data_IF_925551481131
#
_entry.id   IF_925551481131
#
_cell.length_a   1.000
_cell.length_b   1.000
_cell.length_c   1.000
_cell.angle_alpha   90.00
_cell.angle_beta   90.00
_cell.angle_gamma   90.00
#
_symmetry.space_group_name_H-M   'P 1'
#
loop_
_entity.id
_entity.type
_entity.pdbx_description
1 polymer ?
#
# COMPACT_ATOMS: atom_id res chain seq x y z
N UNK A 1 -87.23 -13.35 -23.93
CA UNK A 1 -85.72 -14.64 -23.62
C UNK A 1 -84.97 -13.52 -23.42
N UNK A 2 -83.91 -13.51 -22.43
CA UNK A 2 -83.09 -12.83 -21.99
C UNK A 2 -81.88 -13.96 -21.92
N UNK A 3 -80.84 -13.99 -22.30
CA UNK A 3 -79.59 -14.69 -22.57
C UNK A 3 -78.33 -13.68 -22.08
N UNK A 4 -78.26 -14.12 -20.58
CA UNK A 4 -77.12 -13.56 -20.03
C UNK A 4 -75.59 -14.02 -20.42
N UNK A 5 -74.67 -13.22 -21.52
CA UNK A 5 -73.22 -13.86 -21.59
C UNK A 5 -72.83 -13.42 -20.40
N UNK A 6 -72.21 -14.64 -19.42
CA UNK A 6 -71.00 -14.00 -18.90
C UNK A 6 -69.53 -14.03 -19.53
N UNK A 7 -68.92 -12.79 -19.59
CA UNK A 7 -67.65 -12.49 -19.88
C UNK A 7 -66.71 -12.84 -18.83
N UNK A 8 -65.75 -13.65 -18.95
CA UNK A 8 -64.70 -13.71 -18.22
C UNK A 8 -63.76 -13.03 -18.17
N UNK A 9 -63.08 -11.92 -17.12
CA UNK A 9 -62.07 -11.41 -17.01
C UNK A 9 -61.06 -12.42 -17.12
N UNK A 10 -60.16 -12.48 -17.60
CA UNK A 10 -58.89 -12.86 -17.46
C UNK A 10 -57.70 -11.76 -16.50
N UNK A 11 -57.38 -11.90 -15.78
CA UNK A 11 -56.14 -11.03 -15.33
C UNK A 11 -55.19 -11.47 -15.59
N UNK A 12 -54.46 -10.96 -16.25
CA UNK A 12 -52.97 -11.18 -16.65
C UNK A 12 -51.83 -10.20 -15.70
N UNK A 13 -51.42 -11.39 -14.66
CA UNK A 13 -50.61 -10.72 -13.46
C UNK A 13 -49.04 -10.48 -14.05
N UNK A 14 -48.69 -9.30 -14.79
CA UNK A 14 -46.85 -9.18 -14.93
C UNK A 14 -46.07 -9.31 -13.38
N UNK A 15 -45.62 -10.16 -13.47
CA UNK A 15 -44.52 -10.47 -12.37
C UNK A 15 -43.35 -9.41 -13.30
N UNK A 16 -42.74 -8.46 -12.73
CA UNK A 16 -41.84 -7.43 -12.53
C UNK A 16 -40.99 -8.05 -12.13
N UNK A 17 -39.77 -8.50 -12.63
CA UNK A 17 -38.77 -9.24 -12.15
C UNK A 17 -37.69 -8.11 -11.63
N UNK A 18 -37.27 -7.24 -10.69
CA UNK A 18 -36.90 -7.09 -10.13
C UNK A 18 -34.89 -7.49 -10.10
N UNK A 19 -34.53 -7.43 -11.47
CA UNK A 19 -33.06 -7.50 -11.59
C UNK A 19 -32.28 -6.61 -10.20
N UNK A 20 -32.04 -6.89 -9.24
CA UNK A 20 -30.84 -6.58 -8.36
C UNK A 20 -29.52 -6.11 -9.03
N UNK A 21 -29.22 -5.77 -9.50
CA UNK A 21 -27.92 -5.34 -9.79
C UNK A 21 -27.10 -4.79 -8.75
N UNK A 22 -26.63 -5.97 -7.87
CA UNK A 22 -25.40 -5.86 -7.49
C UNK A 22 -24.13 -5.08 -7.66
N UNK A 23 -23.77 -4.03 -6.83
CA UNK A 23 -22.80 -3.22 -7.44
C UNK A 23 -21.33 -4.34 -6.90
N UNK A 24 -20.90 -5.14 -8.15
CA UNK A 24 -19.71 -5.72 -7.94
C UNK A 24 -18.71 -4.68 -7.17
N UNK A 25 -18.21 -4.95 -5.93
CA UNK A 25 -17.23 -4.22 -5.23
C UNK A 25 -15.76 -4.54 -6.17
N UNK A 26 -15.30 -3.91 -6.80
CA UNK A 26 -14.11 -4.06 -7.62
C UNK A 26 -13.28 -4.10 -6.73
N UNK A 27 -12.46 -5.67 -6.72
CA UNK A 27 -11.67 -5.85 -5.62
C UNK A 27 -10.36 -4.98 -6.46
N UNK A 28 -9.11 -4.94 -5.09
CA UNK A 28 -8.07 -4.18 -5.71
C UNK A 28 -7.26 -4.88 -6.32
N UNK A 29 -6.69 -4.48 -7.48
CA UNK A 29 -5.54 -4.81 -7.99
C UNK A 29 -4.66 -5.96 -7.07
N UNK A 30 -4.17 -6.83 -7.68
CA UNK A 30 -3.59 -7.90 -6.60
C UNK A 30 -1.67 -6.58 -6.45
N UNK A 31 -1.55 -6.68 -5.56
CA UNK A 31 -0.05 -5.86 -5.44
C UNK A 31 1.12 -7.34 -6.03
N UNK A 32 2.32 -6.49 -5.51
CA UNK A 32 3.55 -7.31 -5.12
C UNK A 32 3.83 -7.71 -3.65
N UNK A 33 3.97 -8.87 -3.50
CA UNK A 33 4.53 -9.21 -2.46
C UNK A 33 6.03 -9.16 -2.12
N UNK A 34 6.96 -8.10 -1.80
CA UNK A 34 8.16 -8.05 -1.24
C UNK A 34 8.54 -8.44 -0.05
N UNK A 35 9.77 -8.88 0.11
CA UNK A 35 11.04 -9.15 1.55
C UNK A 35 11.64 -8.05 1.67
N UNK A 36 11.41 -7.45 2.28
CA UNK A 36 12.06 -6.06 2.85
C UNK A 36 13.38 -6.95 3.82
N UNK A 37 14.26 -6.23 3.57
CA UNK A 37 15.52 -6.10 4.59
C UNK A 37 15.95 -4.85 5.18
N UNK A 38 15.63 -4.24 6.55
CA UNK A 38 16.26 -3.10 7.32
C UNK A 38 17.49 -3.49 7.71
N UNK A 39 18.52 -2.65 8.27
CA UNK A 39 19.43 -2.50 8.61
C UNK A 39 19.94 -0.85 9.01
N UNK A 40 19.54 -0.79 10.67
CA UNK A 40 19.60 0.21 11.19
C UNK A 40 21.23 0.65 12.01
N UNK A 41 21.66 1.63 11.61
CA UNK A 41 22.98 2.26 11.46
C UNK A 41 22.85 3.58 13.27
N UNK A 42 23.27 3.97 14.00
CA UNK A 42 23.56 5.55 14.24
C UNK A 42 24.87 6.19 14.36
N UNK A 43 25.24 7.09 13.95
CA UNK A 43 26.14 8.12 14.25
C UNK A 43 27.02 7.39 16.15
N UNK A 44 28.34 7.72 15.12
CA UNK A 44 28.86 7.52 16.66
C UNK A 44 29.11 6.17 17.99
N UNK A 45 28.09 5.49 17.18
CA UNK A 45 27.84 3.83 18.15
C UNK A 45 28.47 2.76 17.30
N UNK A 46 29.40 2.37 17.43
CA UNK A 46 29.81 1.14 16.60
C UNK A 46 29.19 -0.26 16.64
N UNK A 47 28.43 0.05 17.23
CA UNK A 47 27.14 -1.67 16.92
C UNK A 47 26.05 -1.48 16.05
N UNK A 48 26.18 -2.06 14.72
CA UNK A 48 25.05 -2.00 14.08
C UNK A 48 24.12 -3.37 15.05
N UNK A 49 22.74 -2.57 14.65
CA UNK A 49 21.99 -3.28 14.52
C UNK A 49 21.36 -4.35 13.80
N UNK A 50 20.76 -6.01 14.81
CA UNK A 50 20.66 -6.71 13.49
C UNK A 50 19.84 -6.06 12.30
N UNK A 51 19.83 -7.12 11.04
CA UNK A 51 19.05 -7.09 9.82
C UNK A 51 18.08 -7.57 10.35
N UNK A 52 17.01 -6.77 10.16
CA UNK A 52 14.97 -7.02 10.23
C UNK A 52 15.03 -7.47 8.67
N UNK A 53 13.88 -8.44 9.00
CA UNK A 53 13.13 -8.85 7.19
C UNK A 53 11.70 -9.05 7.43
N UNK A 54 11.01 -8.66 6.40
CA UNK A 54 9.60 -8.42 6.82
C UNK A 54 9.03 -8.27 5.72
N UNK A 55 8.33 -9.02 5.49
CA UNK A 55 7.26 -9.16 4.23
C UNK A 55 5.96 -8.12 4.23
N UNK A 56 6.47 -7.16 2.63
CA UNK A 56 5.06 -5.98 2.65
C UNK A 56 4.73 -5.89 1.61
N UNK A 57 3.36 -5.86 1.62
CA UNK A 57 2.57 -6.00 0.69
C UNK A 57 2.39 -4.25 -0.19
N UNK A 58 3.10 -4.46 -1.36
CA UNK A 58 2.54 -3.02 -2.30
C UNK A 58 2.01 -2.74 -3.13
N UNK A 59 1.52 -1.74 -3.74
CA UNK A 59 0.86 -1.62 -5.24
C UNK A 59 2.09 -2.53 -5.96
N UNK A 60 1.37 -2.26 -7.44
CA UNK A 60 2.50 -3.18 -8.91
C UNK A 60 3.10 -1.71 -9.20
N UNK A 61 2.58 -0.28 -9.18
CA UNK A 61 3.24 1.31 -9.19
C UNK A 61 3.52 1.93 -8.03
N UNK A 62 4.74 1.44 -7.59
CA UNK A 62 4.72 2.83 -6.59
C UNK A 62 4.33 3.96 -6.68
N UNK A 63 3.80 4.94 -5.61
CA UNK A 63 3.53 5.80 -6.08
C UNK A 63 4.17 6.88 -4.79
N UNK A 64 3.93 5.98 -3.62
CA UNK A 64 4.58 6.17 -2.54
C UNK A 64 5.36 5.02 -1.74
N UNK A 65 6.22 5.86 -0.86
CA UNK A 65 7.76 4.63 0.04
C UNK A 65 6.52 3.41 0.39
N UNK A 66 7.32 2.23 0.65
CA UNK A 66 6.09 1.25 1.52
C UNK A 66 5.67 2.38 2.77
N UNK A 67 4.79 1.32 3.19
CA UNK A 67 4.41 1.99 4.76
C UNK A 67 5.46 1.77 5.99
N UNK A 68 5.82 2.99 6.40
CA UNK A 68 6.53 2.50 7.38
C UNK A 68 5.98 2.18 8.93
N UNK A 69 7.08 1.04 9.48
CA UNK A 69 6.31 0.32 10.34
C UNK A 69 5.40 1.11 11.88
N UNK A 70 5.61 2.83 11.82
CA UNK A 70 4.94 3.85 12.77
C UNK A 70 4.33 4.50 12.15
N UNK A 71 2.63 4.14 12.53
CA UNK A 71 1.68 5.12 12.00
C UNK A 71 1.66 6.19 12.46
N UNK A 72 2.53 7.21 13.21
CA UNK A 72 3.06 8.66 13.55
C UNK A 72 3.62 9.26 12.40
N UNK A 73 4.06 8.31 11.42
CA UNK A 73 5.04 8.46 10.40
C UNK A 73 4.41 9.16 9.18
N UNK A 74 4.62 10.68 8.83
CA UNK A 74 3.84 11.21 7.23
C UNK A 74 5.16 10.93 6.93
N UNK A 75 4.74 10.42 5.11
CA UNK A 75 6.07 10.93 3.92
C UNK A 75 5.15 12.00 2.86
N UNK A 76 6.13 12.70 2.81
CA UNK A 76 5.44 13.81 1.47
C UNK A 76 6.93 14.26 1.04
N UNK A 77 6.90 14.84 -0.21
CA UNK A 77 7.54 15.32 -1.73
C UNK A 77 8.21 14.00 -1.89
N UNK A 78 7.12 12.97 -3.03
CA UNK A 78 7.29 12.00 -3.37
C UNK A 78 7.93 12.85 -4.74
N UNK A 79 9.30 11.86 -5.61
CA UNK A 79 9.61 12.53 -6.82
C UNK A 79 10.27 11.21 -7.04
N UNK A 80 9.47 10.73 -8.13
CA UNK A 80 10.33 9.35 -9.26
C UNK A 80 11.08 9.97 -10.50
N UNK A 81 12.14 10.02 -10.54
CA UNK A 81 13.04 10.07 -11.37
C UNK A 81 13.95 8.86 -11.87
N UNK A 82 13.49 8.46 -13.03
CA UNK A 82 14.20 6.77 -13.54
C UNK A 82 13.81 5.98 -12.67
N UNK A 83 14.53 5.59 -12.41
CA UNK A 83 14.26 3.83 -10.98
C UNK A 83 14.76 4.75 -10.13
N UNK A 84 14.99 6.03 -9.57
CA UNK A 84 14.85 6.24 -8.31
C UNK A 84 13.56 6.93 -7.79
N UNK A 85 13.08 6.46 -6.42
CA UNK A 85 12.25 7.50 -5.80
C UNK A 85 12.99 8.31 -4.32
N UNK A 86 12.21 9.35 -4.33
CA UNK A 86 12.76 9.79 -2.89
C UNK A 86 11.70 10.42 -2.89
N UNK A 87 11.81 10.87 -1.15
CA UNK A 87 10.60 11.40 -0.65
C UNK A 87 11.15 12.37 1.04
N UNK A 88 10.47 13.04 1.79
CA UNK A 88 10.75 13.23 2.97
C UNK A 88 9.70 12.64 4.11
N UNK A 89 9.98 12.57 5.45
CA UNK A 89 9.73 11.86 6.35
C UNK A 89 9.39 12.59 7.72
N UNK A 90 8.44 12.53 8.27
CA UNK A 90 8.17 13.39 9.35
C UNK A 90 7.59 12.65 10.32
N UNK A 91 7.88 12.30 11.43
CA UNK A 91 7.52 11.10 12.47
C UNK A 91 7.00 11.91 13.60
N UNK A 92 5.28 11.85 14.55
CA UNK A 92 5.36 12.78 15.24
C UNK A 92 5.21 11.89 16.64
N UNK A 93 4.67 11.75 17.82
CA UNK A 93 4.77 10.97 19.04
C UNK A 93 6.07 11.57 20.45
N UNK A 94 6.25 10.40 20.84
CA UNK A 94 6.94 10.77 22.31
C UNK A 94 8.47 11.27 21.65
N UNK A 95 8.76 10.69 20.49
CA UNK A 95 10.58 10.48 19.93
C UNK A 95 9.85 11.38 18.85
N UNK A 96 9.50 12.37 18.30
CA UNK A 96 9.93 12.84 16.78
C UNK A 96 11.20 13.01 16.23
N UNK A 97 10.93 12.70 14.80
CA UNK A 97 11.99 12.46 13.90
C UNK A 97 11.61 12.80 12.80
N UNK A 98 12.25 13.09 12.12
CA UNK A 98 12.70 13.56 10.35
C UNK A 98 13.74 13.14 9.50
N UNK A 99 13.64 12.91 8.43
CA UNK A 99 14.38 12.77 7.81
C UNK A 99 14.21 12.34 6.06
N UNK A 100 15.03 11.80 5.14
CA UNK A 100 14.84 11.62 3.86
C UNK A 100 15.01 10.18 3.31
N UNK A 101 14.45 10.01 2.84
CA UNK A 101 14.61 8.44 2.12
C UNK A 101 14.96 8.73 0.56
N UNK A 102 15.57 7.34 0.36
CA UNK A 102 15.62 6.89 -1.25
C UNK A 102 15.67 5.48 -1.42
N UNK A 103 15.43 5.57 -2.71
CA UNK A 103 15.20 3.94 -3.38
C UNK A 103 15.53 3.88 -4.45
N UNK A 104 16.11 3.01 -5.41
CA UNK A 104 16.74 2.25 -6.19
C UNK A 104 15.80 1.17 -6.52
N UNK A 105 15.12 1.18 -7.70
CA UNK A 105 14.73 -0.01 -8.20
C UNK A 105 15.67 -0.84 -9.07
N UNK A 106 15.70 -2.17 -8.89
CA UNK A 106 16.95 -2.80 -10.05
C UNK A 106 16.09 -3.33 -10.93
N UNK A 107 15.70 -2.91 -11.93
CA UNK A 107 14.56 -4.03 -12.60
C UNK A 107 13.14 -3.99 -11.91
N UNK A 108 12.13 -5.09 -12.22
CA UNK A 108 11.06 -4.68 -12.21
C UNK A 108 11.24 -5.86 -10.38
N UNK A 109 12.21 -6.25 -10.16
CA UNK A 109 12.15 -7.65 -8.72
C UNK A 109 13.05 -7.51 -7.74
N UNK A 110 13.56 -6.27 -7.58
CA UNK A 110 14.44 -5.78 -6.58
C UNK A 110 14.79 -4.41 -6.24
N UNK A 111 15.05 -3.62 -5.11
CA UNK A 111 14.96 -2.62 -5.08
C UNK A 111 16.31 -2.31 -4.11
N UNK A 112 17.24 -1.35 -3.87
CA UNK A 112 18.38 -0.50 -2.66
C UNK A 112 17.23 0.61 -2.18
N UNK A 113 17.81 0.76 -1.02
CA UNK A 113 17.31 2.54 -0.09
C UNK A 113 18.12 2.79 0.82
N UNK A 114 17.95 3.89 0.74
CA UNK A 114 18.81 4.17 2.05
C UNK A 114 17.54 5.81 2.83
N UNK A 115 17.32 5.03 4.18
CA UNK A 115 16.58 6.55 5.31
C UNK A 115 17.50 7.41 5.79
N UNK A 116 17.99 8.11 5.79
CA UNK A 116 18.98 9.19 6.49
C UNK A 116 17.54 10.01 7.82
N UNK A 117 17.78 10.03 9.15
CA UNK A 117 16.65 10.42 9.92
C UNK A 117 17.75 10.96 10.94
N UNK A 118 17.12 11.87 11.38
CA UNK A 118 17.56 12.88 13.01
C UNK A 118 16.37 12.99 13.63
N UNK A 119 16.71 12.08 14.66
CA UNK A 119 15.47 12.25 16.33
C UNK A 119 16.56 12.82 17.74
N UNK A 120 16.19 13.99 18.39
CA UNK A 120 16.69 14.58 19.48
C UNK A 120 18.60 14.91 19.21
N UNK A 121 18.96 15.16 17.91
CA UNK A 121 19.97 15.56 17.88
C UNK A 121 20.79 13.95 17.26
N UNK A 122 20.42 12.89 17.23
CA UNK A 122 20.99 11.75 16.59
C UNK A 122 20.66 11.60 15.45
N UNK A 123 21.80 11.32 14.45
CA UNK A 123 21.72 11.06 13.08
C UNK A 123 21.90 9.52 13.09
N UNK A 124 20.42 8.69 12.19
CA UNK A 124 20.87 7.37 12.12
C UNK A 124 20.56 6.80 10.92
N UNK A 125 21.12 5.92 10.31
CA UNK A 125 21.13 5.24 8.91
C UNK A 125 20.07 3.86 8.73
N UNK A 126 19.26 4.23 7.49
CA UNK A 126 18.46 2.68 7.64
C UNK A 126 18.78 2.30 6.42
N UNK A 127 19.34 1.11 5.87
CA UNK A 127 19.42 0.75 4.97
C UNK A 127 18.17 -0.50 4.49
N UNK A 128 18.06 -0.07 3.34
CA UNK A 128 16.61 -0.72 2.83
C UNK A 128 17.17 -1.90 1.76
N UNK A 129 16.94 -2.84 1.39
CA UNK A 129 16.88 -3.78 0.03
C UNK A 129 15.40 -4.87 0.26
N UNK A 130 14.85 -4.66 -0.67
CA UNK A 130 14.00 -5.56 -1.26
C UNK A 130 13.97 -5.98 -2.17
N UNK A 131 13.56 -7.66 -2.03
CA UNK A 131 13.10 -8.44 -3.50
C UNK A 131 11.68 -9.13 -3.46
N UNK A 132 11.55 -9.18 -4.81
CA UNK A 132 9.85 -9.46 -5.24
C UNK A 132 9.77 -11.19 -4.84
N UNK A 133 9.35 -11.95 -4.04
CA UNK A 133 8.72 -12.82 -3.37
C UNK A 133 7.53 -13.55 -3.95
N UNK A 134 6.11 -12.34 -4.44
CA UNK A 134 5.10 -13.24 -4.98
C UNK A 134 4.36 -12.00 -5.04
N UNK A 135 2.93 -12.18 -5.27
CA UNK A 135 1.68 -11.40 -5.32
C UNK A 135 1.32 -11.41 -4.36
N UNK A 136 0.33 -10.52 -3.74
CA UNK A 136 -0.67 -10.43 -2.37
C UNK A 136 -1.74 -9.98 -2.44
N UNK A 137 -2.59 -9.99 -1.70
CA UNK A 137 -3.74 -9.15 -2.02
C UNK A 137 -4.20 -7.82 -0.87
N UNK A 138 -5.13 -6.99 -1.24
CA UNK A 138 -4.96 -5.65 -0.34
C UNK A 138 -3.75 -4.92 -0.11
N UNK A 139 -2.59 -4.56 -1.26
CA UNK A 139 -1.59 -3.54 -1.33
C UNK A 139 -2.36 -2.82 -0.60
N UNK A 140 -0.57 -1.95 0.36
CA UNK A 140 -0.85 -0.47 1.24
C UNK A 140 -0.04 0.36 0.37
#
# INVERSE_FOLDING_TARGET
MITASTGRLAAAAALVALLTLSPALAADPPGVLWETTSQMAMAGMPMQMPAQTQKVCSAKTWTKPPPGGDKSCVASDYKMVGSKMTWKMQCGGQTPMQGTGEINFEGADAYTGVVLATSQGMNMTIKLAGKKVGTCDNPQ
#
